data_IF_276526696054
#
_entry.id   IF_276526696054
#
_cell.length_a   1.000
_cell.length_b   1.000
_cell.length_c   1.000
_cell.angle_alpha   90.00
_cell.angle_beta   90.00
_cell.angle_gamma   90.00
#
_symmetry.space_group_name_H-M   'P 1'
#
loop_
_entity.id
_entity.type
_entity.pdbx_description
1 polymer ?
#
# COMPACT_ATOMS: atom_id res chain seq x y z
N UNK A 1 13.80 -5.55 -2.61
CA UNK A 1 13.20 -6.12 -1.15
C UNK A 1 11.43 -6.66 -1.09
N UNK A 2 11.66 -7.75 -0.38
CA UNK A 2 10.15 -8.83 -0.30
C UNK A 2 9.44 -8.25 1.00
N UNK A 3 8.41 -8.13 0.76
CA UNK A 3 7.76 -7.93 2.19
C UNK A 3 6.02 -8.96 2.12
N UNK A 4 5.66 -9.30 3.56
CA UNK A 4 4.37 -9.79 3.43
C UNK A 4 3.71 -8.60 4.33
N UNK A 5 2.50 -8.08 3.40
CA UNK A 5 0.94 -7.73 4.18
C UNK A 5 -0.02 -8.58 4.66
N UNK A 6 0.25 -8.39 5.81
CA UNK A 6 -0.88 -9.06 6.93
C UNK A 6 -1.85 -7.56 7.13
N UNK A 7 -3.07 -8.61 6.60
CA UNK A 7 -3.92 -7.02 6.81
C UNK A 7 -4.99 -7.57 7.70
N UNK A 8 -5.28 -6.89 8.86
CA UNK A 8 -5.96 -6.58 10.09
C UNK A 8 -7.51 -6.80 9.39
N UNK A 9 -7.23 -5.36 8.83
CA UNK A 9 -8.97 -4.85 8.85
C UNK A 9 -8.81 -4.31 7.33
N UNK A 10 -10.07 -4.24 6.86
CA UNK A 10 -10.89 -3.65 5.43
C UNK A 10 -11.83 -2.83 6.03
N UNK A 11 -12.20 -1.60 5.38
CA UNK A 11 -13.60 -0.98 5.70
C UNK A 11 -14.05 -0.08 4.13
N UNK A 12 -14.97 -0.80 3.85
CA UNK A 12 -15.47 0.23 2.51
C UNK A 12 -16.31 1.14 3.07
N UNK A 13 -16.15 2.64 2.64
CA UNK A 13 -16.96 3.86 2.96
C UNK A 13 -17.37 3.95 1.21
N UNK A 14 -19.18 4.05 0.59
CA UNK A 14 -19.55 4.80 -0.01
C UNK A 14 -19.62 5.76 0.06
N UNK A 15 -19.46 7.23 -1.17
CA UNK A 15 -20.10 8.03 -1.50
C UNK A 15 -20.67 8.59 -3.20
N UNK A 16 -21.28 9.77 -2.89
CA UNK A 16 -21.81 9.64 -4.49
C UNK A 16 -20.77 10.01 -5.51
N UNK A 17 -19.61 10.08 -5.10
CA UNK A 17 -18.38 10.35 -5.90
C UNK A 17 -17.55 8.71 -6.48
N UNK A 18 -17.95 7.63 -5.44
CA UNK A 18 -17.80 6.33 -6.13
C UNK A 18 -17.63 5.53 -4.03
N UNK A 19 -16.00 4.91 -4.49
CA UNK A 19 -16.24 4.05 -2.70
C UNK A 19 -14.81 3.97 -2.68
N UNK A 20 -14.97 4.78 -1.48
CA UNK A 20 -13.43 4.28 -0.72
C UNK A 20 -13.07 3.19 0.10
N UNK A 21 -11.79 2.43 0.07
CA UNK A 21 -11.17 1.52 1.00
C UNK A 21 -10.20 1.73 1.79
N UNK A 22 -10.41 1.29 3.01
CA UNK A 22 -9.22 1.55 3.95
C UNK A 22 -8.76 0.09 4.29
N UNK A 23 -7.66 0.01 4.27
CA UNK A 23 -6.70 -1.11 4.59
C UNK A 23 -5.77 -0.93 5.67
N UNK A 24 -5.70 -1.18 6.53
CA UNK A 24 -4.55 -1.50 7.98
C UNK A 24 -3.94 -2.97 8.18
N UNK A 25 -2.54 -2.59 8.42
CA UNK A 25 -1.94 -4.19 8.85
C UNK A 25 -0.55 -4.00 8.84
N UNK A 26 0.21 -5.59 9.22
CA UNK A 26 1.41 -5.48 9.50
C UNK A 26 2.25 -5.12 8.26
N UNK A 27 3.08 -5.39 8.23
CA UNK A 27 4.39 -5.28 7.22
C UNK A 27 5.56 -6.24 7.82
N UNK A 28 5.98 -7.47 7.59
CA UNK A 28 6.68 -8.38 8.06
C UNK A 28 8.01 -8.81 6.57
N UNK A 29 8.58 -8.97 7.35
CA UNK A 29 9.96 -10.18 6.61
C UNK A 29 10.43 -11.11 7.17
N UNK A 30 10.33 -12.17 6.46
CA UNK A 30 11.19 -13.38 6.99
C UNK A 30 10.04 -13.49 8.37
N UNK A 31 8.93 -13.32 8.62
CA UNK A 31 8.57 -13.30 9.74
C UNK A 31 8.48 -12.42 10.88
N UNK A 32 9.63 -11.59 10.87
CA UNK A 32 9.43 -10.63 11.95
C UNK A 32 8.75 -9.33 11.18
N UNK A 33 7.97 -8.55 11.99
CA UNK A 33 7.35 -7.61 12.42
C UNK A 33 8.03 -6.05 12.20
N UNK A 34 7.74 -5.84 10.98
CA UNK A 34 9.04 -4.53 10.88
C UNK A 34 8.68 -2.99 10.24
N UNK A 35 7.22 -3.01 10.56
CA UNK A 35 6.51 -1.60 10.40
C UNK A 35 5.11 -2.24 10.29
N UNK A 36 4.14 -0.93 10.29
CA UNK A 36 1.90 -1.44 10.27
C UNK A 36 2.30 -0.32 8.40
N UNK A 37 1.54 -0.66 8.16
CA UNK A 37 0.73 0.03 6.93
C UNK A 37 -0.51 0.44 6.80
N UNK A 38 -0.40 1.43 6.18
CA UNK A 38 -2.15 2.49 5.81
C UNK A 38 -1.92 2.02 4.10
N UNK A 39 -3.40 1.83 4.15
CA UNK A 39 -3.79 1.85 2.24
C UNK A 39 -4.79 2.39 2.23
N UNK A 40 -4.69 3.06 1.29
CA UNK A 40 -6.42 3.43 0.84
C UNK A 40 -6.33 3.23 -0.60
N UNK A 41 -7.24 2.76 -1.22
CA UNK A 41 -8.03 2.57 -2.60
C UNK A 41 -9.71 3.51 -2.94
N UNK A 42 -9.53 3.65 -3.81
CA UNK A 42 -10.35 5.08 -4.63
C UNK A 42 -10.61 4.31 -5.88
N UNK A 43 -11.74 4.66 -5.92
CA UNK A 43 -12.82 3.86 -6.89
C UNK A 43 -13.49 5.15 -6.85
N UNK A 44 -13.46 5.48 -8.20
CA UNK A 44 -14.30 7.06 -8.92
C UNK A 44 -15.49 6.26 -9.87
N UNK A 45 -16.32 6.80 -9.59
CA UNK A 45 -17.59 6.07 -11.21
C UNK A 45 -17.28 6.92 -12.23
N UNK A 46 -17.21 6.53 -13.29
CA UNK A 46 -16.95 7.21 -14.39
C UNK A 46 -15.69 7.33 -14.95
N UNK A 47 -14.81 6.81 -13.78
CA UNK A 47 -13.49 6.51 -14.03
C UNK A 47 -12.85 5.04 -13.78
N UNK A 48 -12.21 4.57 -12.07
CA UNK A 48 -11.42 3.70 -12.43
C UNK A 48 -12.59 2.53 -12.00
N UNK A 49 -13.45 2.64 -11.98
CA UNK A 49 -14.75 1.48 -11.64
C UNK A 49 -15.14 0.93 -13.16
N UNK A 50 -14.98 2.11 -13.97
CA UNK A 50 -14.98 1.34 -15.65
C UNK A 50 -13.71 0.44 -16.06
N UNK A 51 -12.36 0.95 -15.05
CA UNK A 51 -11.59 -0.45 -15.43
C UNK A 51 -11.89 -1.63 -14.24
N UNK A 52 -12.28 -1.73 -13.73
CA UNK A 52 -12.45 -2.54 -12.34
C UNK A 52 -11.51 -2.35 -11.45
N UNK A 53 -10.77 -1.49 -11.69
CA UNK A 53 -9.48 -0.77 -10.84
C UNK A 53 -10.09 0.27 -9.65
N UNK A 54 -8.52 0.64 -8.60
CA UNK A 54 -8.70 1.50 -7.87
C UNK A 54 -7.93 2.02 -8.33
N UNK A 55 -7.86 3.67 -7.77
CA UNK A 55 -6.31 4.27 -7.28
C UNK A 55 -6.11 3.72 -5.78
N UNK A 56 -4.29 3.83 -6.08
CA UNK A 56 -3.94 3.21 -4.88
C UNK A 56 -3.01 3.93 -3.83
N UNK A 57 -2.95 4.04 -3.05
CA UNK A 57 -1.73 4.91 -1.82
C UNK A 57 -1.96 3.47 -0.72
N UNK A 58 -0.49 3.63 -0.75
CA UNK A 58 -0.21 2.62 0.56
C UNK A 58 1.33 3.21 1.08
N UNK A 59 1.34 3.53 2.53
CA UNK A 59 2.16 3.78 3.39
C UNK A 59 2.76 2.68 4.62
N UNK A 60 3.98 2.63 4.09
CA UNK A 60 5.14 1.40 5.33
C UNK A 60 5.60 2.62 6.38
N UNK A 61 4.77 2.38 7.48
CA UNK A 61 6.08 3.20 8.77
C UNK A 61 6.11 2.04 9.68
N UNK A 62 7.54 2.56 9.56
CA UNK A 62 8.69 1.48 9.83
C UNK A 62 8.98 2.23 11.09
N UNK A 63 9.40 1.63 12.55
CA UNK A 63 9.54 1.50 13.93
C UNK A 63 10.77 1.70 14.77
N UNK A 64 11.00 2.50 15.09
CA UNK A 64 12.07 2.49 16.19
C UNK A 64 11.95 1.67 16.88
N UNK A 65 13.24 1.26 17.67
CA UNK A 65 12.88 0.62 18.94
C UNK A 65 12.41 1.08 20.46
N UNK A 66 11.87 2.31 20.24
CA UNK A 66 10.41 2.61 21.16
C UNK A 66 9.14 2.53 20.89
N UNK A 67 9.37 1.56 19.54
CA UNK A 67 7.75 1.61 18.54
C UNK A 67 7.01 2.73 18.30
N UNK A 68 7.91 3.79 18.16
CA UNK A 68 7.56 4.82 17.29
C UNK A 68 7.98 5.04 15.55
N UNK A 69 6.91 5.69 15.08
CA UNK A 69 7.20 5.76 13.75
C UNK A 69 8.22 6.57 13.23
N UNK A 70 9.65 5.80 12.91
CA UNK A 70 11.05 6.58 12.67
C UNK A 70 11.33 6.80 11.20
N UNK A 71 10.51 5.60 10.03
CA UNK A 71 10.86 6.13 8.85
C UNK A 71 9.72 5.41 8.06
N UNK A 72 9.59 6.08 6.85
CA UNK A 72 8.58 6.10 6.23
C UNK A 72 8.09 5.61 4.41
N UNK A 73 8.04 4.91 3.92
CA UNK A 73 7.38 4.92 2.74
C UNK A 73 6.48 4.89 2.23
N UNK A 74 6.14 5.87 1.19
CA UNK A 74 4.75 5.92 0.44
C UNK A 74 4.76 5.60 -1.16
N UNK A 75 4.05 4.29 -1.31
CA UNK A 75 3.56 3.63 -2.41
C UNK A 75 2.41 4.37 -3.17
N UNK A 76 2.63 4.56 -4.40
CA UNK A 76 1.38 5.18 -5.35
C UNK A 76 1.13 4.47 -6.87
N UNK A 77 -0.04 4.02 -6.79
CA UNK A 77 -0.07 3.27 -8.33
C UNK A 77 -2.05 2.86 -7.98
N UNK A 78 -1.96 1.76 -8.67
CA UNK A 78 -3.57 1.30 -9.36
C UNK A 78 -3.54 0.02 -8.52
N UNK A 79 -4.66 -0.09 -8.22
CA UNK A 79 -5.08 -1.72 -8.11
C UNK A 79 -6.07 -2.16 -8.80
N UNK A 80 -5.99 -3.56 -9.34
CA UNK A 80 -6.86 -4.05 -9.99
C UNK A 80 -7.75 -5.17 -9.25
N UNK A 81 -9.18 -5.18 -9.69
CA UNK A 81 -10.30 -5.55 -8.75
C UNK A 81 -9.79 -7.16 -9.81
N UNK A 82 -9.63 -6.77 -10.69
CA UNK A 82 -9.96 -8.31 -11.53
C UNK A 82 -8.96 -9.38 -11.39
N UNK A 83 -7.47 -9.43 -11.03
CA UNK A 83 -6.25 -9.95 -10.92
C UNK A 83 -6.38 -10.02 -9.18
N UNK A 84 -6.66 -8.56 -8.18
CA UNK A 84 -6.48 -8.69 -7.11
C UNK A 84 -4.80 -8.20 -7.17
N UNK A 85 -4.34 -7.81 -7.75
CA UNK A 85 -2.78 -7.37 -7.72
C UNK A 85 -2.71 -5.71 -7.65
N UNK A 86 -2.18 -5.16 -7.26
CA UNK A 86 -1.73 -3.94 -7.33
C UNK A 86 -0.49 -3.59 -8.20
N UNK A 87 0.40 -2.40 -8.48
CA UNK A 87 1.45 -2.11 -9.14
C UNK A 87 1.24 -0.39 -8.84
N UNK A 88 2.90 -0.04 -9.05
CA UNK A 88 3.03 1.39 -9.08
C UNK A 88 4.64 1.72 -8.68
N UNK A 89 4.60 2.56 -7.75
CA UNK A 89 5.87 2.84 -7.37
C UNK A 89 5.96 3.89 -6.22
N UNK A 90 7.09 3.47 -5.57
CA UNK A 90 7.71 4.51 -4.72
C UNK A 90 7.37 5.77 -4.87
N UNK A 91 6.41 6.78 -4.26
CA UNK A 91 6.63 7.96 -4.54
C UNK A 91 7.27 9.00 -3.63
N UNK A 92 7.15 8.67 -2.40
CA UNK A 92 8.00 9.38 -1.26
C UNK A 92 8.31 7.96 0.03
N UNK A 93 9.64 8.41 0.09
CA UNK A 93 10.46 8.10 1.23
C UNK A 93 11.40 8.87 2.17
N UNK A 94 11.06 8.51 3.64
CA UNK A 94 12.35 9.01 4.32
C UNK A 94 13.80 9.06 3.83
N UNK A 95 14.71 9.98 4.13
CA UNK A 95 16.10 9.74 3.84
C UNK A 95 16.78 7.87 3.92
N UNK A 96 17.05 7.25 4.79
CA UNK A 96 16.92 5.72 4.63
C UNK A 96 16.61 5.06 3.54
N UNK A 97 15.53 5.80 2.86
CA UNK A 97 14.91 4.97 1.91
C UNK A 97 14.71 5.47 0.73
N UNK A 98 15.23 6.96 0.82
CA UNK A 98 15.80 7.83 -0.66
C UNK A 98 15.90 7.19 -1.87
N UNK A 99 16.72 6.01 -1.71
CA UNK A 99 17.11 5.33 -2.72
C UNK A 99 16.00 4.25 -3.63
N UNK A 100 15.31 4.52 -2.73
CA UNK A 100 13.85 3.49 -3.49
C UNK A 100 13.00 4.43 -4.13
N UNK A 101 12.83 5.71 -4.19
CA UNK A 101 11.87 6.81 -5.04
C UNK A 101 12.15 5.96 -6.45
N UNK A 102 11.07 6.24 -7.04
CA UNK A 102 10.96 5.67 -8.70
C UNK A 102 11.03 4.24 -8.48
N UNK A 103 11.32 3.50 -7.47
CA UNK A 103 11.30 2.08 -7.73
C UNK A 103 9.90 1.56 -8.06
N UNK A 104 9.90 0.61 -8.92
CA UNK A 104 8.72 0.01 -9.57
C UNK A 104 8.42 -1.00 -7.94
N UNK A 105 6.95 -1.37 -7.57
CA UNK A 105 6.19 -2.16 -6.48
C UNK A 105 5.50 -3.20 -7.68
N UNK A 106 5.23 -4.21 -6.98
CA UNK A 106 4.21 -5.03 -7.39
C UNK A 106 3.48 -5.62 -5.84
N UNK A 107 1.92 -5.86 -5.70
CA UNK A 107 1.16 -6.14 -4.59
C UNK A 107 -0.13 -7.26 -4.85
N UNK A 108 0.84 -8.69 -4.46
CA UNK A 108 -0.43 -9.62 -4.94
C UNK A 108 -0.31 -10.78 -3.86
N UNK A 109 -1.83 -11.21 -3.32
CA UNK A 109 -1.80 -12.13 -1.96
C UNK A 109 -0.82 -11.67 -1.03
N UNK A 110 -1.25 -10.47 -0.67
CA UNK A 110 -0.13 -9.97 0.46
C UNK A 110 1.34 -9.45 0.61
N UNK A 111 1.92 -10.53 -1.02
CA UNK A 111 3.47 -10.15 -0.91
C UNK A 111 3.51 -8.65 -1.49
N UNK A 112 4.31 -7.93 -1.40
CA UNK A 112 4.89 -6.87 -1.37
C UNK A 112 6.16 -6.83 -2.34
N UNK A 113 6.66 -6.93 -3.58
CA UNK A 113 7.53 -6.80 -3.93
C UNK A 113 8.32 -4.86 -3.81
N UNK A 114 9.67 -4.66 -4.13
CA UNK A 114 9.75 -3.32 -4.50
C UNK A 114 11.21 -3.32 -5.11
N UNK A 115 11.17 -3.09 -6.49
CA UNK A 115 12.05 -3.65 -7.44
C UNK A 115 13.03 -2.40 -7.39
#
# INVERSE_FOLDING_TARGET
MLYTLNSNVLTNVDDAAGRWQFEGGKVVEQGVHLADYACTRRVITGGTDALNAAMLTLTLLFRNASGQTADNMTLQGTHSFSTGEALGSVSAATGVFASRIGHRFTWSGGDLGIL
#
